data_IF_791388005239
#
_entry.id   IF_791388005239
#
_cell.length_a   1.000
_cell.length_b   1.000
_cell.length_c   1.000
_cell.angle_alpha   90.00
_cell.angle_beta   90.00
_cell.angle_gamma   90.00
#
_symmetry.space_group_name_H-M   'P 1'
#
loop_
_entity.id
_entity.type
_entity.pdbx_description
1 polymer ?
#
# COMPACT_ATOMS: atom_id res chain seq x y z
N UNK A 1 -71.98 27.53 10.70
CA UNK A 1 -71.20 27.86 12.21
C UNK A 1 -70.11 26.44 12.32
N UNK A 2 -68.86 26.91 13.21
CA UNK A 2 -67.95 26.50 13.77
C UNK A 2 -67.90 24.87 13.69
N UNK A 3 -66.44 24.63 13.48
CA UNK A 3 -65.06 24.91 13.74
C UNK A 3 -64.12 23.88 13.46
N UNK A 4 -63.27 23.34 13.40
CA UNK A 4 -62.04 25.04 14.42
C UNK A 4 -60.78 24.73 13.46
N UNK A 5 -59.44 24.42 14.34
CA UNK A 5 -58.44 23.86 14.21
C UNK A 5 -57.23 23.04 14.89
N UNK A 6 -55.94 23.11 13.80
CA UNK A 6 -54.74 22.16 14.39
C UNK A 6 -54.89 20.56 14.19
N UNK A 7 -53.90 19.91 14.16
CA UNK A 7 -52.70 20.36 14.18
C UNK A 7 -51.32 19.88 13.26
N UNK A 8 -49.97 20.26 12.72
CA UNK A 8 -48.81 19.13 11.74
C UNK A 8 -48.60 18.77 12.71
N UNK A 9 -48.06 17.41 12.28
CA UNK A 9 -47.01 16.64 12.88
C UNK A 9 -46.14 15.45 11.12
N UNK A 10 -44.97 16.55 11.51
CA UNK A 10 -43.74 16.13 10.26
C UNK A 10 -43.13 14.92 10.65
N UNK A 11 -43.67 13.72 9.88
CA UNK A 11 -42.55 12.81 10.36
C UNK A 11 -40.87 12.86 9.75
N UNK A 12 -40.54 13.13 10.50
CA UNK A 12 -38.30 12.94 10.17
C UNK A 12 -38.34 11.19 9.77
N UNK A 13 -37.82 11.26 8.20
CA UNK A 13 -37.73 10.47 7.69
C UNK A 13 -35.99 10.43 7.91
N UNK A 14 -35.57 10.30 9.32
CA UNK A 14 -34.41 9.76 9.56
C UNK A 14 -33.85 8.42 9.28
N UNK A 15 -33.05 8.41 7.92
CA UNK A 15 -32.49 7.27 7.63
C UNK A 15 -31.27 7.09 7.98
N UNK A 16 -30.60 6.76 9.28
CA UNK A 16 -29.62 6.33 9.85
C UNK A 16 -29.14 5.65 9.00
N UNK A 17 -27.80 6.34 8.10
CA UNK A 17 -26.99 5.73 6.91
C UNK A 17 -26.20 5.18 7.54
N UNK A 18 -25.97 3.87 8.02
CA UNK A 18 -25.47 3.21 8.74
C UNK A 18 -23.72 3.51 8.32
N UNK A 19 -22.79 4.28 8.42
CA UNK A 19 -21.58 4.28 7.79
C UNK A 19 -20.42 3.29 7.68
N UNK A 20 -20.08 2.76 6.82
CA UNK A 20 -19.68 1.42 6.59
C UNK A 20 -18.03 2.19 6.56
N UNK A 21 -17.17 1.40 7.49
CA UNK A 21 -16.10 1.51 7.93
C UNK A 21 -15.14 0.72 6.62
N UNK A 22 -15.31 0.93 5.66
CA UNK A 22 -14.56 0.37 4.85
C UNK A 22 -12.64 0.61 5.10
N UNK A 23 -12.11 -0.70 5.84
CA UNK A 23 -11.05 -0.89 6.04
C UNK A 23 -10.33 -1.55 5.28
N UNK A 24 -9.14 -0.84 4.86
CA UNK A 24 -8.02 -1.65 3.83
C UNK A 24 -7.52 -2.70 4.70
N UNK A 25 -7.57 -4.24 4.58
CA UNK A 25 -7.43 -5.41 5.31
C UNK A 25 -5.88 -5.84 3.74
N UNK A 26 -4.50 -5.84 4.12
CA UNK A 26 -3.67 -6.33 3.21
C UNK A 26 -4.18 -8.06 3.18
N UNK A 27 -3.53 -8.59 2.26
CA UNK A 27 -3.68 -10.13 2.08
C UNK A 27 -2.68 -10.46 2.77
N UNK A 28 -3.27 -12.17 3.37
CA UNK A 28 -2.11 -12.44 4.35
C UNK A 28 -1.26 -13.44 3.16
N UNK A 29 -2.05 -13.81 2.38
CA UNK A 29 -1.05 -14.32 0.83
C UNK A 29 -1.43 -14.59 -0.63
N UNK A 30 -0.72 -14.25 -1.99
CA UNK A 30 -0.96 -14.48 -2.94
C UNK A 30 0.03 -14.77 -3.84
N UNK A 31 -0.59 -15.48 -4.83
CA UNK A 31 0.14 -16.53 -5.65
C UNK A 31 1.37 -15.67 -5.97
N UNK A 32 1.43 -14.85 -5.90
CA UNK A 32 2.93 -14.12 -6.68
C UNK A 32 3.50 -13.52 -5.57
N UNK A 33 3.76 -14.45 -4.06
CA UNK A 33 4.54 -14.58 -3.29
C UNK A 33 5.88 -15.67 -3.93
N UNK A 34 5.66 -16.53 -4.64
CA UNK A 34 6.69 -17.28 -5.41
C UNK A 34 7.75 -16.21 -6.32
N UNK A 35 7.35 -14.98 -6.12
CA UNK A 35 8.35 -14.26 -7.23
C UNK A 35 8.83 -13.24 -6.40
N UNK A 36 8.94 -13.32 -5.52
CA UNK A 36 10.24 -12.46 -4.11
C UNK A 36 11.21 -13.47 -3.93
N UNK A 37 12.26 -12.33 -4.63
CA UNK A 37 13.78 -12.97 -4.49
C UNK A 37 14.38 -12.79 -2.95
N UNK A 38 15.97 -13.40 -2.56
CA UNK A 38 16.39 -13.03 -1.34
C UNK A 38 17.14 -11.37 -2.05
N UNK A 39 17.20 -10.53 -0.44
CA UNK A 39 17.71 -9.20 -0.66
C UNK A 39 19.49 -8.96 -1.38
N UNK A 40 19.64 -8.19 -2.18
CA UNK A 40 20.49 -7.85 -2.36
C UNK A 40 21.65 -7.54 -1.76
N UNK A 41 23.24 -8.26 -1.86
CA UNK A 41 24.60 -8.11 -0.96
C UNK A 41 24.44 -5.95 -0.51
N UNK A 42 23.84 -5.68 -1.33
CA UNK A 42 24.06 -3.95 -1.18
C UNK A 42 22.76 -3.67 -0.37
N UNK A 43 21.60 -4.08 0.01
CA UNK A 43 20.68 -4.09 1.06
C UNK A 43 19.45 -3.55 -0.21
N UNK A 44 18.76 -2.33 0.51
CA UNK A 44 17.79 -1.52 -0.16
C UNK A 44 17.46 0.05 0.78
N UNK A 45 18.27 0.83 0.19
CA UNK A 45 17.79 2.25 0.57
C UNK A 45 17.11 2.74 0.24
N UNK A 46 16.16 3.14 1.67
CA UNK A 46 14.78 4.22 1.51
C UNK A 46 14.94 5.41 0.69
N UNK A 47 15.79 5.93 0.51
CA UNK A 47 16.52 7.46 -0.38
C UNK A 47 16.81 6.95 -1.71
N UNK A 48 16.59 5.83 -2.34
CA UNK A 48 16.68 5.55 -3.64
C UNK A 48 15.62 6.16 -4.49
N UNK A 49 16.03 6.68 -5.63
CA UNK A 49 15.52 7.21 -6.53
C UNK A 49 14.79 6.84 -7.81
N UNK A 50 14.06 7.10 -8.57
CA UNK A 50 13.61 6.44 -9.76
C UNK A 50 14.78 6.09 -11.03
N UNK A 51 14.64 5.03 -11.49
CA UNK A 51 15.61 4.68 -12.30
C UNK A 51 15.44 5.26 -13.50
N UNK A 52 13.98 5.76 -13.76
CA UNK A 52 13.65 5.87 -15.42
C UNK A 52 13.54 7.89 -15.18
N UNK A 53 13.45 8.58 -13.93
CA UNK A 53 13.37 10.08 -13.88
C UNK A 53 14.04 10.64 -12.68
N UNK A 54 14.80 9.73 -12.13
CA UNK A 54 15.45 10.61 -10.89
C UNK A 54 14.66 11.01 -9.74
N UNK A 55 13.25 11.18 -9.76
CA UNK A 55 12.54 11.39 -8.48
C UNK A 55 12.94 10.75 -7.74
N UNK A 56 12.94 11.90 -5.75
CA UNK A 56 12.66 11.05 -4.81
C UNK A 56 11.96 10.81 -4.12
N UNK A 57 10.55 11.15 -4.57
CA UNK A 57 8.93 10.63 -4.33
C UNK A 57 8.13 9.82 -4.47
N UNK A 58 7.65 9.72 -4.06
CA UNK A 58 6.86 8.15 -4.01
C UNK A 58 7.24 6.97 -4.34
N UNK A 59 8.63 6.73 -4.47
CA UNK A 59 9.55 5.67 -4.60
C UNK A 59 9.04 4.14 -4.05
N UNK A 60 8.99 2.82 -4.97
CA UNK A 60 8.66 2.01 -4.78
C UNK A 60 9.87 0.99 -5.50
N UNK A 61 10.30 -0.15 -4.85
CA UNK A 61 11.34 -1.14 -5.11
C UNK A 61 10.85 -2.11 -5.32
N UNK A 62 10.83 -2.95 -6.81
CA UNK A 62 10.73 -4.15 -7.46
C UNK A 62 11.08 -5.45 -6.24
N UNK A 63 10.47 -6.35 -5.27
CA UNK A 63 10.88 -7.12 -4.42
C UNK A 63 11.34 -8.73 -5.47
N UNK A 64 11.45 -8.25 -7.08
CA UNK A 64 11.91 -9.83 -8.07
C UNK A 64 13.54 -9.40 -8.22
N UNK A 65 13.37 -7.92 -8.84
CA UNK A 65 14.75 -7.42 -9.31
C UNK A 65 15.49 -6.36 -8.59
N UNK A 66 14.85 -5.42 -7.24
CA UNK A 66 15.23 -4.34 -6.82
C UNK A 66 15.22 -3.05 -7.94
N UNK A 67 14.77 -3.11 -8.98
CA UNK A 67 14.48 -1.61 -9.85
C UNK A 67 13.49 -1.07 -8.84
N UNK A 68 13.97 0.45 -8.76
CA UNK A 68 13.44 1.17 -7.82
C UNK A 68 12.63 2.33 -8.95
N UNK A 69 11.28 2.25 -8.95
CA UNK A 69 10.36 3.24 -9.58
C UNK A 69 9.55 4.04 -8.70
N UNK A 70 9.19 5.25 -9.25
CA UNK A 70 8.35 6.12 -8.59
C UNK A 70 6.85 5.97 -9.01
N UNK A 71 5.88 5.68 -7.99
CA UNK A 71 4.22 5.83 -7.91
C UNK A 71 3.77 6.44 -8.61
N UNK A 72 2.42 5.99 -8.64
CA UNK A 72 1.31 6.72 -9.92
C UNK A 72 0.79 7.58 -9.52
N UNK A 73 1.06 8.43 -8.33
CA UNK A 73 0.87 9.99 -8.74
C UNK A 73 1.68 10.87 -8.40
N UNK A 74 3.09 10.41 -9.11
CA UNK A 74 4.49 11.09 -9.96
C UNK A 74 4.97 10.39 -11.23
N UNK A 75 4.83 9.66 -11.89
CA UNK A 75 5.25 9.45 -13.41
C UNK A 75 4.71 7.66 -13.62
N UNK A 76 4.13 7.24 -12.47
CA UNK A 76 3.49 5.45 -12.50
C UNK A 76 4.86 4.74 -13.26
N UNK A 77 6.25 5.29 -13.19
CA UNK A 77 7.05 3.97 -13.71
C UNK A 77 7.41 2.68 -12.35
N UNK A 78 6.30 2.58 -11.84
CA UNK A 78 6.44 1.45 -10.81
C UNK A 78 5.44 0.17 -11.74
N UNK A 79 4.25 1.15 -12.04
CA UNK A 79 3.28 0.17 -12.85
C UNK A 79 3.60 0.32 -14.45
N UNK A 80 4.51 0.52 -14.98
CA UNK A 80 5.26 0.54 -16.45
C UNK A 80 6.09 -0.43 -15.79
N UNK A 81 7.01 -0.48 -15.11
CA UNK A 81 8.14 -1.60 -14.78
C UNK A 81 7.09 -2.89 -14.72
N UNK A 82 6.29 -3.12 -14.14
CA UNK A 82 5.36 -4.29 -13.58
C UNK A 82 4.75 -4.56 -15.02
N UNK A 83 4.26 -4.14 -15.75
CA UNK A 83 3.61 -4.56 -17.14
C UNK A 83 4.83 -4.79 -18.21
N UNK A 84 6.26 -4.94 -17.87
CA UNK A 84 7.26 -4.76 -18.41
C UNK A 84 8.16 -5.86 -18.73
N UNK A 85 8.38 -6.23 -17.48
CA UNK A 85 9.02 -6.93 -16.54
C UNK A 85 7.80 -8.28 -15.94
N UNK A 86 6.96 -8.18 -15.85
CA UNK A 86 5.58 -9.33 -15.01
C UNK A 86 6.10 -9.33 -13.75
N UNK A 87 6.89 -8.93 -13.08
CA UNK A 87 7.19 -8.71 -11.55
C UNK A 87 6.21 -7.97 -10.84
N UNK A 88 5.15 -9.03 -10.05
CA UNK A 88 3.79 -8.35 -9.80
C UNK A 88 3.88 -7.53 -8.33
N UNK A 89 4.57 -7.66 -7.75
CA UNK A 89 5.07 -6.78 -6.14
C UNK A 89 6.13 -5.93 -6.20
N UNK A 90 5.83 -4.84 -5.72
CA UNK A 90 7.04 -3.83 -5.29
C UNK A 90 6.81 -3.17 -3.53
N UNK A 91 7.84 -2.92 -3.00
CA UNK A 91 7.55 -2.29 -1.16
C UNK A 91 7.57 -0.80 -1.64
N UNK A 92 6.75 -0.02 -1.09
CA UNK A 92 6.90 1.40 -0.42
C UNK A 92 7.96 2.09 0.13
N UNK A 93 9.10 2.40 -0.33
CA UNK A 93 10.02 3.51 0.31
C UNK A 93 9.21 4.52 1.47
N UNK A 94 8.39 4.99 0.83
CA UNK A 94 7.26 5.52 2.08
C UNK A 94 6.67 5.20 3.15
N UNK A 95 6.02 3.98 2.90
CA UNK A 95 5.18 3.71 4.04
C UNK A 95 5.07 1.93 4.35
N UNK A 96 7.20 1.80 3.58
CA UNK A 96 6.93 0.42 3.97
C UNK A 96 5.48 -0.73 3.49
N UNK A 97 4.49 -0.45 3.20
CA UNK A 97 3.26 -0.80 2.39
C UNK A 97 3.95 -1.73 1.16
N UNK A 98 3.30 -3.20 0.98
CA UNK A 98 3.78 -3.69 -0.17
C UNK A 98 2.30 -4.04 -0.98
N UNK A 99 2.53 -3.86 -2.31
CA UNK A 99 1.79 -3.46 -3.09
C UNK A 99 1.38 -4.84 -3.97
N UNK A 100 0.76 -5.57 -4.40
CA UNK A 100 0.64 -6.29 -5.59
C UNK A 100 -0.88 -5.69 -6.73
N UNK A 101 0.52 -5.86 -7.69
CA UNK A 101 -0.50 -4.95 -8.93
C UNK A 101 -1.24 -6.18 -9.55
N UNK A 102 -0.84 -7.02 -9.60
CA UNK A 102 -1.85 -8.75 -10.26
C UNK A 102 -2.65 -8.69 -9.29
N UNK A 103 -2.96 -8.45 -8.22
CA UNK A 103 -4.36 -8.67 -7.25
C UNK A 103 -4.74 -7.43 -6.81
N UNK A 104 -4.77 -6.22 -7.32
CA UNK A 104 -4.79 -5.16 -6.77
C UNK A 104 -5.14 -4.75 -5.22
N UNK A 105 -4.11 -5.14 -4.54
CA UNK A 105 -4.09 -5.13 -3.14
C UNK A 105 -2.90 -5.11 -2.03
N UNK A 106 -2.71 -4.66 -1.12
CA UNK A 106 -1.50 -4.60 -0.47
C UNK A 106 -1.40 -6.01 0.46
N UNK A 107 -0.03 -6.56 0.00
CA UNK A 107 0.34 -8.01 1.09
C UNK A 107 0.90 -8.05 2.30
N UNK A 108 0.45 -8.65 3.49
CA UNK A 108 1.12 -8.52 4.34
C UNK A 108 1.79 -10.05 4.66
N UNK A 109 3.04 -10.53 4.54
CA UNK A 109 3.00 -11.76 4.92
C UNK A 109 3.99 -12.51 5.67
N UNK A 110 4.35 -12.88 6.56
CA UNK A 110 6.34 -13.10 6.77
C UNK A 110 7.29 -13.18 5.94
N UNK A 111 7.27 -14.17 4.43
CA UNK A 111 8.08 -13.79 3.39
C UNK A 111 8.61 -12.47 3.49
N UNK A 112 8.13 -11.15 3.18
CA UNK A 112 7.93 -9.84 3.21
C UNK A 112 8.49 -9.15 4.08
N UNK A 113 8.92 -9.59 5.37
CA UNK A 113 9.45 -9.18 6.64
C UNK A 113 10.98 -8.81 6.49
N UNK A 114 11.78 -9.76 5.53
CA UNK A 114 13.33 -9.45 5.15
C UNK A 114 13.30 -7.99 4.75
N UNK A 115 12.64 -7.64 3.74
CA UNK A 115 12.37 -6.46 2.89
C UNK A 115 12.13 -5.43 3.81
N UNK A 116 11.13 -5.44 4.49
CA UNK A 116 10.47 -4.64 4.52
C UNK A 116 11.22 -3.77 5.81
N UNK A 117 12.03 -4.87 6.81
CA UNK A 117 13.32 -4.72 7.72
C UNK A 117 14.34 -3.46 7.14
N UNK A 118 14.77 -4.61 5.87
CA UNK A 118 15.79 -3.61 5.19
C UNK A 118 15.71 -2.21 5.53
N UNK A 119 14.64 -1.82 4.47
CA UNK A 119 14.00 -0.45 4.39
C UNK A 119 13.45 0.25 5.70
N UNK A 120 13.22 -0.36 6.11
CA UNK A 120 12.99 0.41 7.59
C UNK A 120 14.30 0.57 8.54
N UNK A 121 15.32 -0.14 8.23
CA UNK A 121 16.71 0.13 9.08
C UNK A 121 17.53 0.91 8.34
N UNK A 122 16.94 1.24 6.84
CA UNK A 122 17.70 1.92 6.00
C UNK A 122 17.00 3.53 6.14
N UNK A 123 15.59 3.70 6.45
CA UNK A 123 14.94 4.82 6.96
C UNK A 123 15.21 5.35 8.37
N UNK A 124 15.15 4.68 9.49
CA UNK A 124 15.03 5.26 10.73
C UNK A 124 16.19 4.79 11.67
N UNK A 125 17.24 3.92 11.00
CA UNK A 125 18.56 3.82 11.88
C UNK A 125 17.80 2.60 12.66
N UNK A 126 16.90 1.80 12.50
CA UNK A 126 16.49 0.46 13.59
C UNK A 126 15.60 -0.13 13.02
N UNK A 127 15.63 -1.63 13.25
CA UNK A 127 15.09 -2.81 12.91
C UNK A 127 13.45 -2.72 13.39
N UNK A 128 12.26 -3.39 12.19
CA UNK A 128 10.95 -3.25 12.72
C UNK A 128 10.89 -3.89 14.33
N UNK A 129 9.81 -3.24 14.57
CA UNK A 129 9.09 -3.79 15.89
C UNK A 129 8.56 -5.02 15.19
N UNK A 130 9.19 -6.25 16.08
CA UNK A 130 8.27 -7.74 16.27
C UNK A 130 7.41 -7.25 17.02
N UNK A 131 6.19 -7.68 17.06
CA UNK A 131 4.81 -7.33 17.84
C UNK A 131 5.05 -8.47 18.74
N UNK A 132 5.72 -8.32 19.81
CA UNK A 132 5.65 -8.84 20.93
C UNK A 132 5.71 -8.37 21.92
N UNK A 133 4.61 -7.95 22.40
CA UNK A 133 4.17 -7.43 23.82
C UNK A 133 2.85 -7.79 23.97
#
# INVERSE_FOLDING_TARGET
MNGEAASASGTHGNSDAQIALHAVVPLSTCPHLEEVRPLPEDGISAASLCAECASSDENWVCLTCYEVNCGRYVNGHAVVHCNRSGHSMALSLTDISVWCYNCESYVHNELLIPAKNEVHRSKFGVSLPTGAE
#
